data_IF_618930412243
#
_entry.id   IF_618930412243
#
_cell.length_a   1.000
_cell.length_b   1.000
_cell.length_c   1.000
_cell.angle_alpha   90.00
_cell.angle_beta   90.00
_cell.angle_gamma   90.00
#
_symmetry.space_group_name_H-M   'P 1'
#
loop_
_entity.id
_entity.type
_entity.pdbx_description
1 polymer ?
#
# COMPACT_ATOMS: atom_id res chain seq x y z
N UNK A 1 11.68 -0.61 6.02
CA UNK A 1 11.15 -1.34 5.02
C UNK A 1 11.93 -2.43 4.48
N UNK A 2 11.51 -3.68 4.15
CA UNK A 2 11.64 -4.55 3.85
C UNK A 2 12.33 -4.71 2.06
N UNK A 3 11.68 -3.79 1.52
CA UNK A 3 11.76 -3.24 0.22
C UNK A 3 11.17 -2.08 0.12
N UNK A 4 12.18 -1.02 -0.76
CA UNK A 4 11.53 0.46 -1.30
C UNK A 4 11.35 0.35 -2.36
N UNK A 5 9.75 1.01 -2.82
CA UNK A 5 9.62 1.59 -4.47
C UNK A 5 10.09 3.02 -4.43
N UNK A 6 10.90 2.71 -5.29
CA UNK A 6 11.15 4.18 -5.96
C UNK A 6 10.12 4.67 -7.61
N UNK A 7 9.71 5.97 -7.48
CA UNK A 7 9.20 5.80 -8.78
C UNK A 7 10.48 5.92 -9.93
N UNK A 8 11.26 6.58 -9.87
CA UNK A 8 12.41 6.85 -10.83
C UNK A 8 13.82 6.29 -10.18
N UNK A 9 14.58 5.97 -11.47
CA UNK A 9 15.92 5.26 -11.34
C UNK A 9 17.05 5.87 -10.16
N UNK A 10 16.42 7.61 -10.30
CA UNK A 10 17.12 8.78 -10.26
C UNK A 10 16.51 8.44 -8.64
N UNK A 11 15.40 8.63 -8.40
CA UNK A 11 14.82 8.54 -6.63
C UNK A 11 15.43 6.93 -5.99
N UNK A 12 15.44 5.86 -6.57
CA UNK A 12 16.51 4.85 -6.50
C UNK A 12 17.92 4.56 -5.89
N UNK A 13 18.42 5.77 -6.48
CA UNK A 13 20.06 6.13 -6.42
C UNK A 13 20.39 7.12 -5.14
N UNK A 14 19.40 8.00 -5.42
CA UNK A 14 19.40 8.93 -4.14
C UNK A 14 18.87 7.99 -3.01
N UNK A 15 18.29 7.58 -2.87
CA UNK A 15 17.62 6.69 -1.55
C UNK A 15 19.13 5.18 -0.79
N UNK A 16 19.56 4.93 -2.41
CA UNK A 16 21.00 4.05 -1.86
C UNK A 16 21.73 4.74 -1.66
N UNK A 17 22.17 5.92 -1.78
CA UNK A 17 23.37 6.69 -1.52
C UNK A 17 22.70 6.93 0.02
N UNK A 18 21.42 7.81 0.16
CA UNK A 18 21.45 8.05 1.54
C UNK A 18 21.55 7.26 2.95
N UNK A 19 20.18 5.87 2.57
CA UNK A 19 19.66 4.95 3.61
C UNK A 19 20.97 3.61 3.31
N UNK A 20 21.81 3.15 2.21
CA UNK A 20 22.18 2.17 2.36
C UNK A 20 21.50 1.15 2.16
N UNK A 21 20.37 0.87 1.47
CA UNK A 21 19.33 0.11 2.23
C UNK A 21 19.67 -1.04 0.49
N UNK A 22 19.48 -2.35 0.80
CA UNK A 22 19.98 -2.91 -0.19
C UNK A 22 18.82 -3.76 -1.32
N UNK A 23 17.70 -3.22 -0.84
CA UNK A 23 16.18 -3.72 -1.73
C UNK A 23 15.81 -2.41 -2.01
N UNK A 24 15.95 -1.98 -3.34
CA UNK A 24 15.54 -0.74 -3.78
C UNK A 24 14.73 -1.06 -5.22
N UNK A 25 13.14 -1.23 -5.24
CA UNK A 25 12.78 -1.53 -6.83
C UNK A 25 12.29 -0.26 -7.11
N UNK A 26 12.83 0.07 -8.70
CA UNK A 26 12.00 0.96 -9.37
C UNK A 26 10.35 0.63 -9.62
N UNK A 27 9.26 1.58 -9.56
CA UNK A 27 8.33 0.90 -10.18
C UNK A 27 7.90 2.27 -10.54
N UNK A 28 7.60 2.53 -11.94
CA UNK A 28 6.98 3.45 -12.55
C UNK A 28 5.37 3.96 -12.48
N UNK A 29 5.06 4.88 -13.52
CA UNK A 29 3.30 4.84 -13.30
C UNK A 29 3.44 5.01 -14.67
N UNK A 30 2.04 4.36 -15.02
CA UNK A 30 1.67 4.61 -16.59
C UNK A 30 0.59 6.04 -16.56
N UNK A 31 0.28 6.08 -17.93
CA UNK A 31 -0.30 7.12 -18.49
C UNK A 31 -1.80 6.63 -19.39
N UNK A 32 -2.87 7.57 -18.93
CA UNK A 32 -3.73 7.16 -19.84
C UNK A 32 -3.57 7.70 -21.34
N UNK A 33 -3.07 6.83 -21.86
CA UNK A 33 -2.63 7.36 -23.81
C UNK A 33 -3.63 7.46 -24.69
N UNK A 34 -5.23 7.00 -24.07
CA UNK A 34 -6.08 7.22 -25.08
C UNK A 34 -7.35 8.76 -24.55
N UNK A 35 -6.99 8.98 -23.27
CA UNK A 35 -7.37 10.28 -22.54
C UNK A 35 -6.51 10.84 -23.13
N UNK A 36 -5.19 11.29 -22.99
CA UNK A 36 -4.30 12.48 -23.31
C UNK A 36 -3.70 11.29 -25.12
N UNK A 37 -4.15 12.27 -25.95
CA UNK A 37 -3.64 11.71 -27.56
C UNK A 37 -3.89 13.52 -28.26
N UNK A 38 -2.75 12.77 -29.23
CA UNK A 38 -2.52 14.11 -30.13
C UNK A 38 -4.32 14.32 -30.74
N UNK A 39 -4.26 15.82 -30.68
CA UNK A 39 -5.85 16.16 -31.92
C UNK A 39 -5.40 17.00 -32.82
N UNK A 40 -5.97 17.11 -34.10
CA UNK A 40 -5.78 18.12 -35.22
C UNK A 40 -5.23 19.72 -34.58
N UNK A 41 -4.40 20.37 -35.17
CA UNK A 41 -3.95 21.80 -34.32
C UNK A 41 -4.09 22.32 -35.67
N UNK A 42 -4.29 23.68 -35.26
CA UNK A 42 -5.05 24.83 -36.29
C UNK A 42 -4.37 26.05 -35.76
N UNK A 43 -3.19 26.29 -35.27
CA UNK A 43 -2.18 27.39 -34.85
C UNK A 43 -1.77 28.01 -35.59
N UNK A 44 -1.79 29.29 -35.57
CA UNK A 44 -0.78 30.09 -36.35
C UNK A 44 0.55 30.50 -35.84
N UNK A 45 0.41 30.22 -34.48
CA UNK A 45 1.94 30.30 -33.53
C UNK A 45 2.52 28.90 -32.88
N UNK A 46 3.61 29.19 -32.89
CA UNK A 46 4.27 27.66 -32.55
C UNK A 46 4.01 27.49 -31.14
N UNK A 47 3.00 26.91 -30.19
CA UNK A 47 2.43 26.87 -29.00
C UNK A 47 3.52 26.08 -27.71
N UNK A 48 3.94 26.98 -27.09
CA UNK A 48 4.51 25.93 -26.01
C UNK A 48 3.57 25.90 -24.53
N UNK A 49 3.80 25.09 -23.85
CA UNK A 49 2.47 24.73 -23.40
C UNK A 49 3.76 24.32 -21.64
N UNK A 50 3.52 24.82 -19.90
CA UNK A 50 3.95 24.57 -18.98
C UNK A 50 2.53 24.21 -18.07
N UNK A 51 2.77 22.73 -17.56
CA UNK A 51 1.63 22.07 -16.80
C UNK A 51 2.47 22.04 -15.29
N UNK A 52 1.56 22.42 -14.77
CA UNK A 52 2.22 22.29 -13.20
C UNK A 52 1.55 23.62 -11.80
N UNK A 53 2.27 22.95 -10.90
CA UNK A 53 1.70 24.28 -9.69
C UNK A 53 2.98 25.07 -9.93
N UNK A 54 2.57 26.00 -9.80
CA UNK A 54 3.15 27.70 -9.78
C UNK A 54 3.46 28.07 -8.61
N UNK A 55 5.25 27.52 -8.09
CA UNK A 55 5.49 27.64 -6.98
C UNK A 55 7.69 27.89 -7.61
N UNK A 56 8.20 28.58 -6.64
CA UNK A 56 9.37 28.72 -6.72
C UNK A 56 10.11 27.35 -7.33
N UNK A 57 10.37 26.53 -6.91
CA UNK A 57 10.99 24.56 -7.83
C UNK A 57 10.75 24.57 -8.64
N UNK A 58 9.35 24.83 -9.52
CA UNK A 58 9.21 25.10 -10.64
C UNK A 58 9.97 26.05 -11.52
N UNK A 59 10.54 26.98 -11.06
CA UNK A 59 12.08 27.19 -11.73
C UNK A 59 11.24 28.03 -12.85
N UNK A 60 9.98 28.40 -12.97
CA UNK A 60 9.32 29.13 -14.61
C UNK A 60 9.72 30.60 -14.86
N UNK A 61 10.26 31.20 -13.78
CA UNK A 61 11.05 32.51 -14.03
C UNK A 61 12.42 32.70 -15.23
N UNK A 62 12.61 31.31 -15.43
CA UNK A 62 13.98 31.43 -16.47
C UNK A 62 13.01 31.14 -17.52
N UNK A 63 11.67 30.88 -17.90
CA UNK A 63 10.97 31.27 -19.29
C UNK A 63 11.03 32.64 -19.55
N UNK A 64 11.70 33.36 -18.83
CA UNK A 64 11.18 34.73 -19.18
C UNK A 64 12.06 35.21 -20.84
N UNK A 65 13.21 34.61 -21.55
CA UNK A 65 13.92 34.98 -22.77
C UNK A 65 12.48 34.45 -23.87
N UNK A 66 11.67 33.93 -23.44
CA UNK A 66 10.50 33.62 -24.67
C UNK A 66 9.80 34.77 -24.79
N UNK A 67 9.50 36.08 -23.97
CA UNK A 67 9.18 36.76 -24.60
C UNK A 67 9.72 38.20 -25.33
N UNK A 68 10.96 37.64 -25.77
CA UNK A 68 11.67 38.30 -27.09
C UNK A 68 11.21 37.45 -28.74
N UNK A 69 10.48 36.22 -28.78
CA UNK A 69 9.82 35.71 -29.64
C UNK A 69 8.27 35.69 -30.08
N UNK A 70 8.33 36.34 -31.21
CA UNK A 70 6.98 37.05 -31.79
C UNK A 70 6.78 36.08 -32.55
N UNK A 71 6.67 35.06 -32.57
CA UNK A 71 6.28 33.96 -33.52
C UNK A 71 6.31 32.58 -32.65
N UNK A 72 6.29 32.72 -31.27
CA UNK A 72 5.76 31.85 -30.06
C UNK A 72 4.56 32.63 -29.62
N UNK A 73 3.71 31.33 -28.68
CA UNK A 73 2.74 31.60 -27.59
C UNK A 73 3.44 30.31 -26.52
N UNK A 74 3.40 31.14 -25.18
CA UNK A 74 3.12 29.94 -24.06
C UNK A 74 1.82 30.45 -23.26
N UNK A 75 1.69 28.91 -22.55
CA UNK A 75 0.47 28.67 -21.81
C UNK A 75 0.71 28.37 -20.64
N UNK A 76 0.40 28.70 -19.57
CA UNK A 76 0.38 27.95 -18.09
C UNK A 76 -0.38 28.09 -17.74
N UNK A 77 -0.90 26.57 -17.64
CA UNK A 77 -1.80 25.58 -16.67
C UNK A 77 -1.70 25.16 -15.17
N UNK A 78 -2.06 25.96 -14.45
CA UNK A 78 -1.95 25.29 -13.26
C UNK A 78 -1.99 26.62 -11.80
N UNK A 79 -1.92 26.49 -10.36
CA UNK A 79 -2.01 27.48 -9.70
C UNK A 79 -0.84 27.26 -8.61
N UNK A 80 -0.60 28.42 -8.03
CA UNK A 80 0.37 28.31 -6.37
C UNK A 80 1.07 29.55 -6.09
N UNK A 81 1.57 29.25 -5.00
CA UNK A 81 1.91 30.47 -4.31
C UNK A 81 2.83 31.19 -5.00
N UNK A 82 3.33 31.06 -6.19
CA UNK A 82 4.31 32.23 -6.66
C UNK A 82 3.61 32.65 -8.51
N UNK A 83 2.30 32.55 -8.27
CA UNK A 83 1.59 32.93 -9.39
C UNK A 83 1.75 34.22 -9.67
N UNK A 84 1.48 35.21 -8.94
CA UNK A 84 1.80 36.91 -9.49
C UNK A 84 2.92 37.03 -9.86
N UNK A 85 4.14 36.49 -8.80
CA UNK A 85 5.59 36.92 -9.36
C UNK A 85 5.80 36.36 -10.60
N UNK A 86 4.70 35.39 -11.19
CA UNK A 86 5.41 34.65 -12.42
C UNK A 86 4.81 35.60 -13.53
N UNK A 87 3.19 36.33 -13.01
CA UNK A 87 2.41 37.02 -14.29
C UNK A 87 3.18 38.48 -14.60
N UNK A 88 3.58 38.83 -13.61
CA UNK A 88 5.28 40.14 -13.88
C UNK A 88 6.14 40.26 -14.52
N UNK A 89 6.52 38.78 -14.35
CA UNK A 89 7.85 38.30 -14.77
C UNK A 89 7.55 37.74 -16.09
N UNK A 90 6.40 36.83 -16.71
CA UNK A 90 5.93 36.74 -17.76
C UNK A 90 4.92 36.72 -18.62
N UNK A 91 4.48 38.63 -18.73
CA UNK A 91 3.24 39.43 -19.18
C UNK A 91 3.07 38.71 -20.25
N UNK A 92 3.49 38.19 -21.19
CA UNK A 92 3.08 37.57 -22.86
C UNK A 92 2.71 36.33 -22.46
N UNK A 93 2.64 35.17 -21.45
CA UNK A 93 1.85 34.18 -21.44
C UNK A 93 0.50 34.22 -20.61
N UNK A 94 -0.33 33.63 -21.39
CA UNK A 94 -1.62 32.68 -20.98
C UNK A 94 -1.22 31.96 -20.17
N UNK A 95 -2.41 32.66 -18.83
CA UNK A 95 -2.38 32.10 -17.60
C UNK A 95 -4.02 31.23 -17.38
N UNK A 96 -4.07 29.94 -17.25
CA UNK A 96 -5.25 29.38 -17.77
C UNK A 96 -6.17 29.26 -16.35
N UNK A 97 -5.06 28.78 -14.71
CA UNK A 97 -5.50 28.87 -14.03
C UNK A 97 -5.13 27.36 -13.86
N UNK A 98 -5.99 26.26 -12.88
CA UNK A 98 -5.87 24.43 -12.88
C UNK A 98 -7.23 24.31 -13.94
N UNK A 99 -6.45 23.89 -14.44
CA UNK A 99 -7.26 22.74 -15.39
C UNK A 99 -7.62 21.12 -14.97
N UNK A 100 -8.65 20.48 -15.30
CA UNK A 100 -9.12 19.39 -15.08
C UNK A 100 -9.32 18.47 -16.37
N UNK A 101 -9.04 17.26 -16.76
CA UNK A 101 -10.04 16.35 -17.58
C UNK A 101 -9.97 16.83 -19.33
N UNK A 102 -10.49 16.92 -20.09
CA UNK A 102 -11.06 17.36 -21.10
C UNK A 102 -10.20 18.41 -21.04
N UNK A 103 -10.51 19.52 -20.68
CA UNK A 103 -9.91 21.23 -20.87
C UNK A 103 -8.33 20.86 -20.78
N UNK A 104 -8.10 20.03 -19.85
CA UNK A 104 -6.25 19.85 -19.69
C UNK A 104 -6.08 19.07 -20.84
N UNK A 105 -6.53 18.35 -21.22
CA UNK A 105 -6.36 16.95 -22.50
C UNK A 105 -5.97 17.93 -23.77
N UNK A 106 -7.31 18.88 -23.95
CA UNK A 106 -7.36 20.12 -24.90
C UNK A 106 -6.28 21.17 -25.09
N UNK A 107 -5.62 21.32 -23.77
CA UNK A 107 -4.22 22.76 -24.00
C UNK A 107 -3.33 21.56 -24.19
N UNK A 108 -2.92 20.50 -23.83
CA UNK A 108 -1.95 19.99 -24.37
C UNK A 108 -1.59 19.52 -26.00
N UNK A 109 -3.11 18.83 -26.43
CA UNK A 109 -3.18 18.55 -27.87
C UNK A 109 -3.02 19.64 -28.54
N UNK A 110 -3.82 20.54 -28.21
CA UNK A 110 -3.25 22.24 -28.81
C UNK A 110 -2.33 22.89 -28.31
N UNK A 111 -1.55 22.27 -28.07
CA UNK A 111 0.05 22.44 -27.84
C UNK A 111 1.25 21.83 -28.95
N UNK A 112 2.40 22.41 -28.82
CA UNK A 112 3.41 22.02 -30.15
C UNK A 112 4.37 21.65 -29.29
N UNK A 113 4.95 22.19 -27.95
CA UNK A 113 6.01 21.88 -27.50
C UNK A 113 5.30 21.99 -25.87
N UNK A 114 6.27 20.65 -24.95
CA UNK A 114 6.18 20.75 -23.68
C UNK A 114 7.47 21.09 -22.84
N UNK A 115 7.48 22.46 -22.19
CA UNK A 115 8.35 22.83 -21.76
C UNK A 115 8.39 22.83 -19.84
N UNK A 116 9.40 22.34 -19.57
CA UNK A 116 9.43 21.84 -18.06
C UNK A 116 10.53 22.02 -17.40
N UNK A 117 10.74 23.82 -16.88
CA UNK A 117 12.06 24.40 -16.52
C UNK A 117 12.04 23.93 -14.90
N UNK A 118 11.50 23.05 -14.50
CA UNK A 118 11.37 22.72 -13.08
C UNK A 118 13.09 21.54 -12.94
N UNK A 119 13.83 21.92 -11.94
CA UNK A 119 14.81 21.62 -11.48
C UNK A 119 14.87 20.10 -10.73
N UNK A 120 13.35 20.21 -10.29
CA UNK A 120 13.18 18.77 -9.18
C UNK A 120 11.94 18.50 -9.63
N UNK A 121 11.63 16.84 -9.58
CA UNK A 121 10.43 16.32 -9.34
C UNK A 121 10.68 15.09 -8.90
N UNK A 122 9.76 13.69 -8.23
CA UNK A 122 9.77 13.04 -8.17
C UNK A 122 9.41 11.27 -9.44
N UNK A 123 8.63 12.26 -10.17
CA UNK A 123 7.97 11.22 -11.45
C UNK A 123 7.82 12.41 -12.14
N UNK A 124 7.00 13.57 -12.20
CA UNK A 124 6.63 14.25 -13.18
C UNK A 124 5.51 14.07 -14.29
N UNK A 125 4.49 13.31 -13.92
CA UNK A 125 3.26 12.72 -14.60
C UNK A 125 3.14 13.56 -15.57
N UNK A 126 3.39 14.91 -15.60
CA UNK A 126 2.13 16.22 -16.47
C UNK A 126 3.74 16.10 -17.72
N UNK A 127 4.81 15.09 -17.62
CA UNK A 127 5.66 14.52 -18.87
C UNK A 127 4.92 13.65 -19.51
N UNK A 128 4.38 12.35 -19.38
CA UNK A 128 3.78 11.88 -19.76
C UNK A 128 2.55 12.01 -20.36
N UNK A 129 2.06 12.63 -19.59
CA UNK A 129 0.87 13.30 -20.20
C UNK A 129 1.04 14.40 -22.20
N UNK A 130 1.96 15.47 -21.50
CA UNK A 130 2.45 15.82 -22.57
C UNK A 130 2.78 14.53 -23.75
N UNK A 131 3.91 13.54 -23.25
CA UNK A 131 4.33 12.59 -24.87
C UNK A 131 3.24 12.20 -25.03
N UNK A 132 1.69 11.78 -24.51
CA UNK A 132 0.67 11.09 -25.11
C UNK A 132 -0.37 12.00 -26.29
N UNK A 133 0.20 13.39 -25.45
CA UNK A 133 -0.64 14.12 -27.02
C UNK A 133 0.79 14.24 -27.70
N UNK A 134 1.65 13.73 -28.27
CA UNK A 134 2.55 13.78 -28.93
C UNK A 134 3.83 15.08 -29.10
N UNK A 135 3.81 15.52 -27.78
CA UNK A 135 4.59 16.75 -27.78
C UNK A 135 5.95 16.64 -27.33
N UNK A 136 6.86 17.23 -28.30
CA UNK A 136 8.46 16.94 -27.93
C UNK A 136 8.69 17.73 -26.55
N UNK A 137 9.59 17.22 -25.70
CA UNK A 137 9.63 18.19 -24.54
C UNK A 137 10.89 18.01 -24.22
N UNK A 138 10.96 19.88 -23.62
CA UNK A 138 12.11 20.53 -23.10
C UNK A 138 12.29 20.45 -21.85
N UNK A 139 12.95 20.09 -21.48
CA UNK A 139 13.46 19.93 -19.73
C UNK A 139 14.61 19.97 -19.09
N UNK A 140 15.02 20.11 -18.34
CA UNK A 140 16.33 19.94 -16.94
C UNK A 140 16.63 18.83 -16.91
N UNK A 141 17.43 18.36 -17.03
CA UNK A 141 18.46 16.75 -17.03
C UNK A 141 17.76 16.46 -15.29
N UNK A 142 17.93 17.46 -14.60
CA UNK A 142 17.16 16.98 -13.25
C UNK A 142 16.27 16.21 -13.13
N UNK A 143 15.46 17.10 -13.45
CA UNK A 143 13.52 17.52 -13.03
C UNK A 143 13.02 15.68 -12.99
N UNK A 144 13.79 14.28 -12.92
CA UNK A 144 12.69 13.30 -13.20
C UNK A 144 12.45 12.69 -14.04
N UNK A 145 12.64 13.24 -15.24
CA UNK A 145 12.26 12.95 -16.66
C UNK A 145 13.23 12.31 -17.63
N UNK A 146 13.99 11.80 -17.14
CA UNK A 146 15.26 11.27 -17.69
C UNK A 146 14.79 9.50 -18.06
N UNK A 147 13.92 8.95 -17.36
CA UNK A 147 13.56 7.62 -17.61
C UNK A 147 12.76 7.66 -18.06
N UNK A 148 12.03 8.77 -19.22
CA UNK A 148 11.41 9.21 -20.37
C UNK A 148 11.28 9.99 -21.27
N UNK A 149 12.29 10.87 -21.51
CA UNK A 149 12.70 12.00 -22.21
C UNK A 149 13.94 11.67 -22.64
N UNK A 150 13.98 10.73 -24.03
CA UNK A 150 15.03 10.40 -24.57
C UNK A 150 16.03 12.00 -25.61
N UNK A 151 16.59 11.94 -25.49
CA UNK A 151 17.20 13.44 -25.78
C UNK A 151 17.58 13.50 -26.82
N UNK A 152 17.29 13.95 -28.10
CA UNK A 152 17.89 14.61 -29.06
C UNK A 152 16.69 13.28 -30.16
N UNK A 153 15.64 12.58 -29.30
CA UNK A 153 14.67 11.83 -29.93
C UNK A 153 13.33 12.00 -29.81
N UNK A 154 12.50 12.48 -28.68
CA UNK A 154 11.44 12.81 -27.89
C UNK A 154 11.13 13.88 -27.10
N UNK A 155 12.39 14.58 -27.40
CA UNK A 155 12.87 16.37 -26.86
C UNK A 155 14.16 16.02 -26.49
N UNK A 156 14.75 17.52 -25.47
CA UNK A 156 16.13 17.74 -24.95
C UNK A 156 15.81 17.97 -23.74
N UNK A 157 17.48 16.63 -23.02
CA UNK A 157 17.36 17.18 -21.81
C UNK A 157 18.41 18.27 -21.41
N UNK A 158 18.25 19.69 -20.85
CA UNK A 158 19.27 20.62 -20.94
C UNK A 158 19.82 20.94 -19.26
N UNK A 159 21.02 21.30 -19.19
CA UNK A 159 21.86 21.87 -17.71
C UNK A 159 21.96 23.04 -17.86
N UNK A 160 21.97 23.72 -18.91
CA UNK A 160 21.49 25.57 -18.79
C UNK A 160 20.35 26.48 -19.38
N UNK A 161 20.38 27.90 -18.84
CA UNK A 161 19.56 28.30 -19.38
C UNK A 161 19.52 28.32 -20.72
N UNK A 162 21.02 28.27 -21.28
CA UNK A 162 21.01 29.19 -22.82
C UNK A 162 20.82 27.63 -23.92
N UNK A 163 21.29 26.34 -22.84
CA UNK A 163 20.83 25.08 -23.43
C UNK A 163 19.00 25.41 -24.07
N UNK A 164 18.42 25.45 -22.91
CA UNK A 164 17.14 25.70 -23.02
C UNK A 164 16.31 26.15 -23.93
N UNK A 165 16.59 27.82 -23.91
CA UNK A 165 16.50 28.51 -25.23
C UNK A 165 17.00 27.87 -26.63
N UNK A 166 18.26 27.08 -26.75
CA UNK A 166 18.89 26.76 -28.02
C UNK A 166 17.74 25.42 -27.97
N UNK A 167 17.23 24.85 -26.94
CA UNK A 167 16.35 23.55 -27.79
C UNK A 167 14.76 23.97 -27.84
N UNK A 168 14.48 24.95 -27.61
CA UNK A 168 13.41 25.61 -27.94
C UNK A 168 13.27 25.98 -29.41
N UNK A 169 14.39 26.90 -29.88
CA UNK A 169 15.00 27.41 -31.02
C UNK A 169 15.05 26.04 -31.90
N UNK A 170 15.62 24.90 -31.67
CA UNK A 170 15.26 24.13 -32.80
C UNK A 170 14.64 23.15 -32.76
N UNK A 171 13.57 23.19 -32.05
CA UNK A 171 11.86 22.94 -32.23
C UNK A 171 11.04 23.57 -33.02
N UNK A 172 12.15 25.07 -33.47
CA UNK A 172 11.17 25.64 -34.45
C UNK A 172 10.86 24.85 -35.67
N UNK A 173 11.70 24.29 -36.05
CA UNK A 173 12.04 23.36 -37.02
C UNK A 173 10.94 22.61 -37.34
N UNK A 174 9.75 22.70 -37.97
CA UNK A 174 8.65 21.70 -37.84
C UNK A 174 9.13 20.33 -38.72
N UNK A 175 10.23 19.93 -39.71
CA UNK A 175 10.32 18.39 -39.68
C UNK A 175 11.26 17.94 -38.26
N UNK A 176 11.92 18.55 -37.53
CA UNK A 176 12.10 18.29 -36.45
C UNK A 176 11.40 18.35 -35.53
N UNK A 177 10.49 18.63 -35.34
CA UNK A 177 9.69 18.84 -34.03
C UNK A 177 8.50 17.70 -34.66
N UNK A 178 7.94 17.03 -35.92
CA UNK A 178 7.07 16.07 -36.50
C UNK A 178 7.66 15.01 -36.10
N UNK A 179 8.89 14.90 -36.52
CA UNK A 179 9.91 13.23 -35.86
C UNK A 179 9.90 13.39 -34.66
N UNK A 180 10.32 14.31 -33.33
CA UNK A 180 10.14 14.42 -32.40
C UNK A 180 8.59 14.24 -31.38
N UNK A 181 7.88 14.51 -32.22
CA UNK A 181 6.48 14.41 -32.06
C UNK A 181 5.88 12.56 -32.24
N UNK A 182 6.10 12.72 -32.55
CA UNK A 182 5.84 10.81 -33.42
C UNK A 182 6.58 9.89 -32.45
N UNK A 183 8.12 10.15 -32.14
CA UNK A 183 8.82 9.63 -30.94
C UNK A 183 7.99 9.91 -29.38
N UNK A 184 7.98 11.36 -29.22
CA UNK A 184 7.08 11.23 -27.87
C UNK A 184 5.74 10.99 -27.71
N UNK A 185 4.93 10.10 -29.00
CA UNK A 185 3.64 9.56 -28.58
C UNK A 185 4.05 7.78 -28.56
N UNK A 186 5.15 7.70 -29.44
CA UNK A 186 5.55 5.91 -29.42
C UNK A 186 6.01 5.60 -28.05
N UNK A 187 7.02 6.50 -27.32
CA UNK A 187 7.90 6.45 -25.72
C UNK A 187 6.10 6.14 -24.99
N UNK A 188 5.44 7.39 -24.97
CA UNK A 188 3.99 7.41 -23.98
C UNK A 188 3.52 6.16 -23.92
N UNK A 189 3.10 5.42 -25.35
CA UNK A 189 2.17 4.12 -25.37
C UNK A 189 2.82 3.03 -24.87
N UNK A 190 4.15 3.03 -24.57
CA UNK A 190 5.12 2.04 -23.35
C UNK A 190 4.67 2.18 -22.34
N UNK A 191 4.13 3.63 -21.58
CA UNK A 191 3.84 3.96 -20.05
C UNK A 191 2.60 3.57 -19.88
N UNK A 192 2.37 1.93 -20.14
CA UNK A 192 0.76 1.92 -19.51
C UNK A 192 0.78 1.48 -18.12
N UNK A 193 -0.58 1.43 -17.50
CA UNK A 193 -1.31 1.41 -16.35
C UNK A 193 -0.54 -0.36 -15.85
N UNK A 194 -1.09 -1.06 -16.93
CA UNK A 194 -1.07 -2.76 -16.75
C UNK A 194 0.82 -2.94 -16.49
N UNK A 195 1.55 -2.14 -17.19
CA UNK A 195 2.82 -2.74 -16.64
C UNK A 195 3.59 -2.05 -15.74
N UNK A 196 2.81 -1.12 -15.07
CA UNK A 196 3.44 -0.88 -14.04
C UNK A 196 3.09 -1.20 -12.64
N UNK A 197 1.41 -1.39 -13.13
CA UNK A 197 0.82 -2.28 -11.76
C UNK A 197 1.62 -3.59 -11.64
N UNK A 198 1.58 -4.57 -12.92
CA UNK A 198 2.66 -5.59 -12.46
C UNK A 198 3.80 -5.48 -12.22
N UNK A 199 4.87 -4.49 -12.57
CA UNK A 199 5.76 -4.11 -11.87
C UNK A 199 5.90 -4.14 -10.40
N UNK A 200 4.46 -3.90 -9.59
CA UNK A 200 4.25 -3.22 -8.12
C UNK A 200 3.86 -4.69 -8.14
N UNK A 201 3.11 -5.74 -8.31
CA UNK A 201 2.90 -7.00 -8.17
C UNK A 201 4.11 -7.58 -8.04
N UNK A 202 5.35 -7.95 -9.09
CA UNK A 202 5.93 -8.76 -9.46
C UNK A 202 7.29 -8.65 -7.60
N UNK A 203 7.13 -6.96 -7.01
CA UNK A 203 7.46 -6.59 -6.23
C UNK A 203 7.24 -7.34 -4.73
N UNK A 204 5.79 -7.49 -4.86
CA UNK A 204 5.41 -8.18 -3.56
C UNK A 204 5.64 -10.01 -2.97
N UNK A 205 6.57 -10.44 -3.88
CA UNK A 205 6.63 -11.86 -4.09
C UNK A 205 7.84 -11.35 -3.08
N UNK A 206 8.96 -10.32 -3.69
CA UNK A 206 10.60 -10.46 -2.72
C UNK A 206 10.10 -10.23 -1.83
N UNK A 207 9.06 -9.35 -1.32
CA UNK A 207 8.98 -8.43 0.10
C UNK A 207 8.68 -10.29 0.97
N UNK A 208 7.44 -10.82 0.68
CA UNK A 208 7.19 -11.93 0.95
C UNK A 208 8.03 -13.37 1.43
N UNK A 209 9.23 -13.40 0.58
CA UNK A 209 10.53 -14.51 0.27
C UNK A 209 11.14 -13.63 1.36
N UNK A 210 11.43 -12.53 1.56
CA UNK A 210 12.26 -11.88 2.53
C UNK A 210 12.19 -12.69 4.14
N UNK A 211 10.64 -11.86 4.79
CA UNK A 211 9.78 -12.11 5.35
C UNK A 211 10.15 -13.27 5.56
N UNK A 212 9.43 -14.51 5.20
CA UNK A 212 9.84 -15.59 4.96
C UNK A 212 11.47 -16.43 5.27
N UNK A 213 12.32 -15.99 4.68
CA UNK A 213 13.97 -16.03 5.54
C UNK A 213 14.03 -15.47 6.53
N UNK A 214 13.46 -14.41 7.07
CA UNK A 214 13.97 -13.62 8.06
C UNK A 214 13.25 -14.18 9.80
N UNK A 215 12.51 -14.75 9.56
CA UNK A 215 11.58 -16.11 10.26
C UNK A 215 12.04 -16.99 10.37
N UNK A 216 12.45 -17.76 9.25
CA UNK A 216 13.22 -18.82 9.32
C UNK A 216 14.95 -18.82 10.02
N UNK A 217 15.41 -17.58 10.33
CA UNK A 217 16.74 -17.04 10.88
C UNK A 217 16.80 -17.19 12.44
N UNK A 218 15.33 -16.44 12.66
CA UNK A 218 14.96 -16.39 13.99
C UNK A 218 14.30 -17.64 15.07
N UNK A 219 14.16 -18.63 14.23
CA UNK A 219 13.85 -19.96 14.56
C UNK A 219 14.75 -20.62 15.20
N UNK A 220 15.67 -21.31 14.94
CA UNK A 220 16.85 -21.58 15.36
C UNK A 220 17.21 -21.10 16.76
N UNK A 221 17.13 -20.03 16.86
CA UNK A 221 17.10 -18.88 18.10
C UNK A 221 16.18 -19.15 19.36
N UNK A 222 15.20 -19.30 18.82
CA UNK A 222 13.94 -19.43 19.02
C UNK A 222 14.32 -21.29 19.96
N UNK A 223 14.36 -22.01 19.20
CA UNK A 223 14.46 -23.41 19.11
C UNK A 223 15.54 -23.17 20.37
N UNK A 224 16.75 -22.98 20.60
CA UNK A 224 17.34 -22.93 21.71
C UNK A 224 17.20 -22.57 22.59
N UNK A 225 16.25 -21.44 22.56
CA UNK A 225 15.84 -21.15 23.96
C UNK A 225 14.59 -22.29 24.85
N UNK A 226 13.71 -22.36 23.91
CA UNK A 226 12.52 -23.31 24.01
C UNK A 226 13.17 -25.09 24.44
N UNK A 227 14.19 -25.29 23.79
CA UNK A 227 15.11 -26.35 24.14
C UNK A 227 15.90 -26.57 25.24
N UNK A 228 16.64 -25.65 25.77
CA UNK A 228 16.95 -25.23 27.41
C UNK A 228 16.27 -25.48 28.45
N UNK A 229 15.04 -25.49 27.71
CA UNK A 229 13.67 -25.84 29.18
C UNK A 229 13.27 -27.06 29.35
N UNK A 230 13.73 -28.50 28.31
CA UNK A 230 13.60 -29.32 28.91
C UNK A 230 11.44 -29.91 28.60
N UNK A 231 11.25 -29.11 27.52
CA UNK A 231 9.89 -29.23 26.84
C UNK A 231 9.73 -30.37 25.93
N UNK A 232 8.18 -30.96 26.43
CA UNK A 232 8.07 -32.37 25.25
C UNK A 232 7.64 -31.51 24.05
N UNK A 233 8.18 -32.69 22.70
CA UNK A 233 7.89 -32.05 21.61
C UNK A 233 6.13 -31.33 21.11
N UNK A 234 5.61 -32.38 21.62
CA UNK A 234 4.10 -31.83 21.62
C UNK A 234 4.04 -30.43 22.10
N UNK A 235 4.51 -29.62 23.49
CA UNK A 235 4.11 -28.29 23.69
C UNK A 235 5.17 -27.00 22.73
N UNK A 236 6.46 -27.41 22.06
CA UNK A 236 7.19 -26.71 21.18
C UNK A 236 6.49 -26.97 20.06
N UNK A 237 5.91 -27.62 19.61
CA UNK A 237 4.27 -27.56 18.57
C UNK A 237 3.76 -26.89 18.76
N UNK A 238 3.00 -26.76 19.98
CA UNK A 238 2.25 -26.19 20.04
C UNK A 238 2.37 -24.64 20.15
N UNK A 239 3.22 -24.23 21.11
CA UNK A 239 3.83 -22.71 20.72
C UNK A 239 4.83 -22.73 19.25
N UNK A 240 5.38 -23.09 18.70
CA UNK A 240 5.03 -22.99 17.32
C UNK A 240 4.25 -22.13 16.55
N UNK A 241 2.80 -23.55 16.46
CA UNK A 241 1.76 -22.80 15.59
C UNK A 241 1.04 -21.81 16.37
N UNK A 242 0.81 -21.30 18.04
CA UNK A 242 0.89 -19.96 18.37
C UNK A 242 1.78 -19.23 18.06
N UNK A 243 2.40 -19.06 18.18
CA UNK A 243 3.29 -17.96 17.33
C UNK A 243 3.56 -18.04 15.75
N UNK A 244 3.04 -18.68 14.90
CA UNK A 244 2.98 -19.01 13.68
C UNK A 244 1.72 -17.99 13.48
N UNK A 245 0.51 -18.29 14.26
CA UNK A 245 -0.82 -17.66 14.24
C UNK A 245 -0.52 -16.64 14.98
N UNK A 246 0.21 -15.86 15.85
CA UNK A 246 0.41 -14.52 16.91
C UNK A 246 1.53 -14.03 15.31
N UNK A 247 2.40 -14.35 14.63
CA UNK A 247 2.77 -13.75 13.50
C UNK A 247 1.83 -13.78 11.96
N UNK A 248 1.04 -14.47 11.63
CA UNK A 248 -0.34 -14.01 11.04
C UNK A 248 -1.43 -13.16 11.21
N UNK A 249 -1.17 -12.91 13.05
CA UNK A 249 -2.06 -11.79 13.18
C UNK A 249 -1.26 -10.59 13.47
N UNK A 250 0.00 -10.59 13.57
CA UNK A 250 0.68 -9.52 13.59
C UNK A 250 0.47 -8.72 12.08
N UNK A 251 0.87 -9.53 11.00
CA UNK A 251 0.62 -9.75 9.70
C UNK A 251 -0.82 -8.62 9.38
N UNK A 252 -1.80 -9.44 10.00
CA UNK A 252 -2.87 -8.84 9.33
C UNK A 252 -3.42 -7.59 10.46
N UNK A 253 -2.78 -7.45 11.18
CA UNK A 253 -2.32 -6.06 11.88
C UNK A 253 -2.12 -4.78 11.54
N UNK A 254 -1.38 -5.05 10.33
CA UNK A 254 -0.91 -4.12 9.40
C UNK A 254 -1.57 -3.62 8.24
N UNK A 255 -3.09 -4.43 8.28
CA UNK A 255 -3.78 -3.56 7.36
C UNK A 255 -4.41 -2.81 8.22
N UNK A 256 -4.42 -1.56 7.88
CA UNK A 256 -5.12 -0.42 8.59
C UNK A 256 -6.56 -1.05 8.17
N UNK A 257 -7.62 -0.81 9.15
CA UNK A 257 -8.61 -0.75 9.03
C UNK A 257 -9.60 -2.25 10.11
N UNK A 258 -8.49 -2.54 11.01
CA UNK A 258 -9.13 -3.64 11.86
C UNK A 258 -9.45 -2.97 13.81
N UNK A 259 -10.78 -3.06 14.20
CA UNK A 259 -11.16 -2.20 15.21
C UNK A 259 -10.73 -2.56 16.41
N UNK A 260 -10.11 -2.09 17.57
CA UNK A 260 -9.59 -1.93 18.76
C UNK A 260 -11.01 -3.40 19.13
N UNK A 261 -12.22 -3.45 18.87
CA UNK A 261 -12.52 -4.92 19.59
C UNK A 261 -12.06 -6.19 18.97
N UNK A 262 -12.02 -6.02 18.11
CA UNK A 262 -11.26 -7.26 17.17
C UNK A 262 -9.73 -7.40 17.70
N UNK A 263 -9.04 -6.79 17.94
CA UNK A 263 -7.66 -7.00 18.22
C UNK A 263 -8.20 -7.60 19.74
N UNK A 264 -8.41 -6.92 20.44
CA UNK A 264 -8.87 -7.88 22.15
C UNK A 264 -9.63 -9.09 21.75
N UNK A 265 -10.58 -9.39 21.22
CA UNK A 265 -11.16 -10.90 20.55
C UNK A 265 -10.26 -11.47 20.21
N UNK A 266 -9.63 -11.51 19.40
CA UNK A 266 -8.09 -12.26 19.09
C UNK A 266 -7.32 -12.50 19.97
N UNK A 267 -7.19 -11.75 21.09
CA UNK A 267 -5.95 -11.85 21.82
C UNK A 267 -6.50 -12.50 23.02
N UNK A 268 -8.14 -12.73 23.33
CA UNK A 268 -8.64 -13.68 23.97
C UNK A 268 -8.83 -15.18 23.51
N UNK A 269 -9.06 -15.26 22.20
CA UNK A 269 -9.21 -16.14 22.08
C UNK A 269 -7.21 -17.02 22.35
N UNK A 270 -6.18 -16.56 21.96
CA UNK A 270 -5.06 -16.66 22.28
C UNK A 270 -4.82 -17.16 23.85
N UNK A 271 -5.34 -16.34 24.62
CA UNK A 271 -5.42 -16.92 26.05
C UNK A 271 -5.91 -18.38 26.24
N UNK A 272 -7.48 -18.57 25.50
CA UNK A 272 -8.04 -19.53 25.58
C UNK A 272 -6.90 -20.55 24.84
N UNK A 273 -6.51 -20.79 23.57
CA UNK A 273 -5.97 -21.61 23.27
C UNK A 273 -4.30 -22.34 23.98
N UNK A 274 -3.73 -21.29 24.53
CA UNK A 274 -2.42 -21.63 25.24
C UNK A 274 -3.31 -22.11 26.93
N UNK A 275 -4.35 -21.82 27.41
CA UNK A 275 -4.91 -22.55 28.41
C UNK A 275 -4.97 -23.88 28.34
N UNK A 276 -5.75 -23.96 26.71
CA UNK A 276 -6.05 -25.33 26.85
C UNK A 276 -4.93 -26.11 26.13
N UNK A 277 -4.03 -25.77 25.55
CA UNK A 277 -2.54 -26.39 25.53
C UNK A 277 -1.66 -27.16 26.84
N UNK A 278 -1.92 -26.13 28.15
CA UNK A 278 -1.46 -25.84 29.20
C UNK A 278 -2.54 -27.20 29.86
N UNK A 279 -3.46 -27.60 29.50
CA UNK A 279 -4.48 -28.01 30.52
C UNK A 279 -4.31 -29.73 29.76
N UNK A 280 -4.08 -29.37 28.77
CA UNK A 280 -3.68 -31.19 27.70
C UNK A 280 -2.55 -31.72 28.57
N UNK A 281 -1.51 -30.46 28.38
CA UNK A 281 0.22 -30.80 29.20
C UNK A 281 -0.33 -31.37 30.68
N UNK A 282 -1.07 -31.03 31.83
CA UNK A 282 -1.18 -31.58 32.87
C UNK A 282 -2.34 -32.78 32.81
N UNK A 283 -3.56 -32.86 31.75
CA UNK A 283 -3.75 -33.90 31.66
C UNK A 283 -3.58 -35.64 31.65
N UNK A 284 -2.27 -35.91 30.19
CA UNK A 284 -1.58 -36.65 30.17
C UNK A 284 -0.72 -36.82 31.47
N UNK A 285 -0.08 -36.47 32.11
CA UNK A 285 0.76 -36.44 33.53
C UNK A 285 0.06 -36.43 34.30
N UNK A 286 -1.23 -36.66 35.13
CA UNK A 286 -1.66 -37.28 35.99
C UNK A 286 -3.18 -38.08 35.92
N UNK A 287 -3.30 -39.29 36.35
CA UNK A 287 -4.51 -39.69 36.29
C UNK A 287 -5.06 -39.66 37.46
N UNK A 288 -4.88 -38.93 38.62
CA UNK A 288 -5.75 -38.35 39.24
C UNK A 288 -6.88 -36.96 39.13
N UNK A 289 -6.49 -36.29 37.87
CA UNK A 289 -6.79 -35.24 38.15
C UNK A 289 -8.00 -35.35 36.94
N UNK A 290 -8.80 -36.72 36.72
CA UNK A 290 -10.26 -36.62 35.94
C UNK A 290 -11.76 -36.32 36.79
N UNK A 291 -11.18 -36.20 38.14
CA UNK A 291 -12.63 -36.16 39.11
C UNK A 291 -12.30 -34.67 39.17
N UNK A 292 -11.16 -33.79 39.39
CA UNK A 292 -11.71 -32.06 39.44
C UNK A 292 -11.49 -31.22 38.09
N UNK A 293 -11.36 -32.33 37.05
CA UNK A 293 -11.19 -31.78 35.33
C UNK A 293 -12.28 -30.83 34.93
N UNK A 294 -13.60 -31.36 35.50
CA UNK A 294 -14.89 -31.00 34.93
C UNK A 294 -15.00 -29.34 35.97
N UNK A 295 -14.84 -29.40 36.58
CA UNK A 295 -14.80 -28.49 38.21
C UNK A 295 -13.61 -26.98 37.73
N UNK A 296 -12.82 -27.85 37.08
CA UNK A 296 -11.66 -27.03 36.77
C UNK A 296 -12.08 -25.96 35.53
N UNK A 297 -12.56 -26.95 34.69
CA UNK A 297 -12.73 -26.52 32.91
C UNK A 297 -14.09 -25.52 33.18
N UNK A 298 -15.04 -25.87 33.87
CA UNK A 298 -16.01 -24.99 34.33
C UNK A 298 -15.68 -23.39 35.10
N UNK A 299 -14.72 -23.70 35.77
CA UNK A 299 -14.29 -22.39 36.42
C UNK A 299 -13.46 -21.43 35.16
N UNK A 300 -12.39 -22.34 34.80
CA UNK A 300 -11.89 -21.67 33.46
C UNK A 300 -12.33 -21.12 32.85
N UNK A 301 -13.40 -21.60 32.12
CA UNK A 301 -14.31 -20.97 30.96
C UNK A 301 -15.18 -19.90 31.82
N UNK A 302 -15.70 -20.33 32.69
CA UNK A 302 -16.47 -19.06 33.37
C UNK A 302 -15.60 -17.99 33.85
N UNK A 303 -14.61 -17.98 33.78
CA UNK A 303 -14.01 -16.87 34.58
C UNK A 303 -13.30 -16.31 33.22
N UNK A 304 -12.72 -16.86 32.00
CA UNK A 304 -12.68 -16.44 30.55
C UNK A 304 -14.11 -15.86 30.04
N UNK A 305 -15.23 -16.16 30.29
CA UNK A 305 -16.48 -15.17 29.92
C UNK A 305 -16.98 -14.52 30.83
N UNK A 306 -16.58 -13.98 32.05
CA UNK A 306 -16.88 -13.35 32.91
C UNK A 306 -16.00 -11.98 32.25
N UNK A 307 -14.51 -12.41 32.09
CA UNK A 307 -13.52 -11.31 31.62
C UNK A 307 -14.12 -10.92 30.36
N UNK A 308 -14.61 -11.27 29.35
CA UNK A 308 -15.21 -10.81 28.25
C UNK A 308 -16.82 -10.28 28.32
N UNK A 309 -17.27 -10.03 29.67
CA UNK A 309 -18.49 -10.39 29.47
C UNK A 309 -18.93 -8.97 30.49
N UNK A 310 -17.86 -8.80 31.96
CA UNK A 310 -18.08 -7.85 32.54
C UNK A 310 -17.01 -6.31 32.15
N UNK A 311 -16.98 -6.55 30.20
CA UNK A 311 -16.26 -5.23 30.16
C UNK A 311 -17.26 -4.69 29.02
N UNK A 312 -17.72 -3.50 29.90
CA UNK A 312 -19.05 -2.86 29.06
C UNK A 312 -19.21 -2.37 27.59
N UNK A 313 -18.58 -3.22 26.86
CA UNK A 313 -18.55 -2.95 25.46
C UNK A 313 -18.58 -4.15 24.13
N UNK A 314 -18.31 -5.06 25.02
CA UNK A 314 -18.35 -6.31 24.16
C UNK A 314 -19.65 -7.23 24.07
N UNK A 315 -20.30 -7.25 22.96
CA UNK A 315 -21.35 -7.97 22.61
C UNK A 315 -20.74 -9.30 21.94
N UNK A 316 -20.28 -10.11 21.99
CA UNK A 316 -20.15 -11.65 22.24
C UNK A 316 -21.41 -11.46 21.01
N UNK A 317 -21.02 -12.08 19.28
CA UNK A 317 -22.15 -12.24 18.85
C UNK A 317 -22.26 -13.51 19.39
N UNK A 318 -23.91 -14.27 19.12
CA UNK A 318 -24.42 -15.19 19.40
C UNK A 318 -23.48 -16.61 18.73
N UNK A 319 -23.11 -16.49 17.15
CA UNK A 319 -22.38 -17.43 16.63
C UNK A 319 -21.15 -17.89 17.33
N UNK A 320 -20.28 -16.57 18.09
CA UNK A 320 -19.21 -16.45 18.63
C UNK A 320 -19.06 -17.93 19.68
N UNK A 321 -19.97 -17.43 20.48
CA UNK A 321 -20.52 -18.54 21.82
C UNK A 321 -20.57 -19.98 21.39
N UNK A 322 -21.72 -20.08 20.46
CA UNK A 322 -21.94 -21.14 19.68
C UNK A 322 -21.14 -22.28 19.26
N UNK A 323 -19.82 -21.21 18.60
CA UNK A 323 -18.59 -21.48 18.10
C UNK A 323 -17.91 -22.21 19.12
N UNK A 324 -17.72 -21.31 20.67
CA UNK A 324 -16.90 -22.21 21.17
C UNK A 324 -17.80 -23.13 21.95
N UNK A 325 -18.64 -23.24 22.17
CA UNK A 325 -19.73 -24.22 22.69
C UNK A 325 -19.53 -25.66 21.72
N UNK A 326 -19.27 -25.52 20.52
CA UNK A 326 -19.55 -26.96 19.31
C UNK A 326 -17.96 -27.19 19.73
N UNK A 327 -17.18 -26.25 19.47
CA UNK A 327 -15.60 -26.94 20.17
C UNK A 327 -15.26 -27.84 21.00
N UNK A 328 -15.92 -26.86 22.38
CA UNK A 328 -15.64 -27.84 23.58
C UNK A 328 -16.15 -28.79 23.60
N UNK A 329 -17.59 -28.87 22.89
CA UNK A 329 -18.42 -30.14 22.66
C UNK A 329 -17.23 -31.35 21.82
N UNK A 330 -16.99 -30.96 20.86
CA UNK A 330 -16.20 -32.13 19.97
C UNK A 330 -14.84 -32.01 20.58
N UNK A 331 -14.13 -31.54 21.47
CA UNK A 331 -12.83 -31.73 22.14
C UNK A 331 -13.48 -32.79 23.61
N UNK A 332 -14.72 -32.09 24.48
CA UNK A 332 -15.00 -33.44 25.10
C UNK A 332 -15.62 -34.89 24.47
N UNK A 333 -16.50 -35.07 23.34
CA UNK A 333 -16.80 -36.19 22.33
C UNK A 333 -15.42 -36.51 22.15
N UNK A 334 -14.46 -36.11 21.77
CA UNK A 334 -13.21 -36.79 21.02
C UNK A 334 -12.20 -37.26 22.65
N UNK A 335 -12.56 -36.83 23.88
CA UNK A 335 -11.80 -37.43 25.35
C UNK A 335 -12.82 -38.41 25.19
N UNK A 336 -14.28 -38.53 25.09
CA UNK A 336 -15.61 -39.78 25.39
C UNK A 336 -14.54 -40.99 24.70
N UNK A 337 -14.27 -40.70 23.72
CA UNK A 337 -14.06 -42.09 22.09
C UNK A 337 -12.55 -42.73 23.16
N UNK A 338 -11.88 -42.12 23.57
CA UNK A 338 -10.74 -42.54 24.38
C UNK A 338 -11.24 -43.37 25.00
N UNK A 339 -11.83 -43.39 26.65
CA UNK A 339 -12.41 -44.22 27.86
C UNK A 339 -13.66 -44.45 28.44
N UNK A 340 -14.77 -44.72 27.55
CA UNK A 340 -15.95 -45.56 27.72
C UNK A 340 -16.56 -45.42 28.98
N UNK A 341 -15.90 -44.64 29.68
CA UNK A 341 -16.83 -44.57 31.26
C UNK A 341 -17.59 -43.53 31.46
N UNK A 342 -18.37 -42.59 30.60
CA UNK A 342 -19.73 -42.00 31.05
C UNK A 342 -20.78 -42.06 29.74
N UNK A 343 -22.10 -41.96 30.28
CA UNK A 343 -23.10 -42.56 29.33
C UNK A 343 -23.22 -41.42 28.27
N UNK A 344 -23.21 -41.37 27.11
CA UNK A 344 -23.06 -40.51 25.97
C UNK A 344 -24.72 -39.28 26.38
N UNK A 345 -25.65 -39.84 26.73
CA UNK A 345 -26.67 -39.43 27.63
C UNK A 345 -26.29 -38.34 28.71
N UNK A 346 -25.59 -38.55 29.19
CA UNK A 346 -25.08 -37.92 30.52
C UNK A 346 -24.00 -36.47 30.19
N UNK A 347 -23.54 -36.54 29.22
CA UNK A 347 -22.87 -35.71 28.40
C UNK A 347 -23.48 -34.82 27.28
N UNK A 348 -24.44 -35.41 26.56
CA UNK A 348 -25.79 -34.08 26.07
C UNK A 348 -26.37 -33.41 27.52
N UNK A 349 -26.65 -34.14 28.67
CA UNK A 349 -27.24 -33.44 29.44
C UNK A 349 -26.76 -32.91 29.79
N UNK A 350 -25.64 -32.68 30.37
CA UNK A 350 -24.46 -31.39 30.53
C UNK A 350 -24.52 -30.35 29.88
N UNK A 351 -23.67 -30.76 28.23
CA UNK A 351 -24.04 -29.65 27.52
C UNK A 351 -24.93 -29.19 27.02
N UNK A 352 -26.47 -29.42 27.30
CA UNK A 352 -27.95 -29.05 27.00
C UNK A 352 -27.87 -28.28 28.55
N UNK A 353 -27.41 -28.47 29.29
CA UNK A 353 -27.47 -27.60 30.65
C UNK A 353 -26.96 -26.31 30.36
N UNK A 354 -25.80 -26.63 29.84
CA UNK A 354 -24.53 -25.41 30.12
C UNK A 354 -24.95 -24.36 28.31
N UNK A 355 -25.76 -24.77 27.70
CA UNK A 355 -26.57 -24.20 26.51
C UNK A 355 -27.65 -23.13 27.05
N UNK A 356 -28.00 -23.84 27.72
CA UNK A 356 -29.43 -23.30 28.68
C UNK A 356 -29.25 -22.13 29.09
N UNK A 357 -28.01 -22.58 30.32
CA UNK A 357 -27.48 -21.24 31.48
C UNK A 357 -26.81 -20.42 30.79
N UNK A 358 -26.57 -20.58 29.51
CA UNK A 358 -26.06 -19.33 28.29
C UNK A 358 -26.56 -18.79 28.00
N UNK A 359 -27.62 -19.18 27.39
CA UNK A 359 -28.61 -18.45 26.75
C UNK A 359 -29.19 -17.75 27.81
N UNK A 360 -29.57 -18.06 29.07
CA UNK A 360 -30.29 -17.34 30.07
C UNK A 360 -29.01 -16.15 30.67
N UNK A 361 -28.10 -16.17 30.67
CA UNK A 361 -27.53 -15.27 31.26
C UNK A 361 -27.43 -13.77 29.77
N UNK A 362 -27.33 -14.32 28.29
CA UNK A 362 -27.84 -13.65 27.30
C UNK A 362 -29.24 -13.10 27.28
N UNK A 363 -30.01 -13.45 27.70
CA UNK A 363 -31.14 -12.78 28.04
C UNK A 363 -31.58 -11.83 29.45
N UNK A 364 -30.68 -12.31 30.41
CA UNK A 364 -30.77 -11.17 31.45
C UNK A 364 -30.14 -9.82 30.99
N UNK A 365 -28.99 -10.34 30.18
CA UNK A 365 -28.23 -8.79 30.02
C UNK A 365 -29.35 -7.90 28.53
N UNK A 366 -29.73 -8.62 28.40
CA UNK A 366 -30.67 -7.67 26.94
C UNK A 366 -32.04 -7.10 27.93
N UNK A 367 -32.25 -7.39 28.90
CA UNK A 367 -33.23 -7.06 29.81
C UNK A 367 -32.80 -5.36 30.91
N UNK A 368 -31.47 -5.53 30.97
CA UNK A 368 -31.18 -4.72 31.62
C UNK A 368 -30.33 -3.49 30.40
N UNK A 369 -30.63 -3.52 29.58
CA UNK A 369 -29.93 -2.74 28.86
C UNK A 369 -31.27 -2.16 27.59
N UNK A 370 -32.89 -2.15 27.75
CA UNK A 370 -33.87 -1.58 27.81
C UNK A 370 -34.32 -1.04 29.04
#
# INVERSE_FOLDING_TARGET
>A
SEIILAPTYKVKTSLKQKFMHKKIEVVGRGVDSEFFRPLKKSNSKLRLIYVGRVSPEKNLEKLSFLGKYNDLSLTIVGEGSYLNRIKELLPFAEFKGNLQDEKLSGEYSASDIFIFPSKTDAYANVVSEALSCGLPVVAYKDAGVEDRVDNGLNGFLVSTNEDFELAVNKLKDPELRKKMSHQARLTALKLRWDDAFDQQLNAFPLAIKEYHNRLRRFFPILRKVLYSFNFSHAFLGAVKMAFYVFLANVSAGFIEGISAGMRQSLISFFMVGINTSFFEFLYVRSRRLSIILPSLLTTTVGTSIHILTGTPNIILTASTILGLALFNFAMLSEIYKRHETISPWVLMKIFLNYLVNSIKQIKLKRTSNV
#
